data_IF_383575254795
#
_entry.id   IF_383575254795
#
_cell.length_a   1.000
_cell.length_b   1.000
_cell.length_c   1.000
_cell.angle_alpha   90.00
_cell.angle_beta   90.00
_cell.angle_gamma   90.00
#
_symmetry.space_group_name_H-M   'P 1'
#
loop_
_entity.id
_entity.type
_entity.pdbx_description
1 polymer ?
#
# COMPACT_ATOMS: atom_id res chain seq x y z
N UNK A 1 8.02 -35.82 -29.41
CA UNK A 1 8.60 -36.47 -30.27
C UNK A 1 9.62 -37.49 -29.94
N UNK A 2 9.15 -38.80 -29.88
CA UNK A 2 9.94 -39.93 -29.28
C UNK A 2 10.40 -40.34 -30.69
N UNK A 3 11.77 -40.47 -30.71
CA UNK A 3 12.67 -40.66 -31.63
C UNK A 3 13.74 -41.89 -31.44
N UNK A 4 13.60 -43.06 -31.88
CA UNK A 4 14.38 -43.89 -32.02
C UNK A 4 15.39 -44.80 -30.81
N UNK A 5 15.04 -45.68 -30.12
CA UNK A 5 15.98 -46.66 -29.01
C UNK A 5 17.61 -46.70 -29.23
N UNK A 6 18.15 -45.88 -28.27
CA UNK A 6 19.66 -46.84 -28.47
C UNK A 6 19.82 -47.62 -27.91
N UNK A 7 20.57 -48.51 -28.67
CA UNK A 7 20.91 -50.02 -27.51
C UNK A 7 21.45 -50.54 -26.50
N UNK A 8 21.30 -49.67 -25.67
CA UNK A 8 21.24 -49.94 -24.12
C UNK A 8 20.54 -49.71 -23.39
N UNK A 9 19.54 -49.84 -23.34
CA UNK A 9 18.44 -49.34 -22.43
C UNK A 9 18.45 -48.44 -21.77
N UNK A 10 19.17 -47.14 -21.79
CA UNK A 10 19.38 -46.34 -20.93
C UNK A 10 17.96 -44.90 -21.83
N UNK A 11 17.06 -44.80 -21.15
CA UNK A 11 16.24 -43.46 -21.32
C UNK A 11 16.92 -42.30 -21.07
N UNK A 12 17.36 -41.36 -22.10
CA UNK A 12 17.97 -40.13 -21.74
C UNK A 12 16.88 -38.93 -21.66
N UNK A 13 17.20 -38.53 -20.51
CA UNK A 13 15.37 -37.59 -20.89
C UNK A 13 16.13 -36.36 -21.10
N UNK A 14 15.80 -36.09 -22.60
CA UNK A 14 16.25 -35.13 -22.81
C UNK A 14 15.53 -33.73 -22.08
N UNK A 15 15.55 -33.13 -20.77
CA UNK A 15 14.83 -31.81 -20.51
C UNK A 15 15.44 -30.41 -21.70
N UNK A 16 14.69 -30.61 -22.33
CA UNK A 16 14.87 -29.30 -23.15
C UNK A 16 14.07 -28.33 -22.32
N UNK A 17 15.27 -27.59 -21.78
CA UNK A 17 15.12 -26.16 -21.25
C UNK A 17 14.46 -25.22 -22.13
N UNK A 18 12.78 -25.28 -22.13
CA UNK A 18 12.20 -24.10 -22.31
C UNK A 18 12.72 -23.00 -21.72
N UNK A 19 13.43 -22.57 -22.23
CA UNK A 19 13.26 -21.10 -21.71
C UNK A 19 11.84 -20.75 -21.62
N UNK A 20 11.41 -20.69 -20.82
CA UNK A 20 10.13 -20.14 -20.23
C UNK A 20 10.37 -18.40 -20.62
N UNK A 21 10.25 -17.59 -21.49
CA UNK A 21 10.23 -16.48 -21.11
C UNK A 21 9.49 -16.10 -19.88
N UNK A 22 10.02 -15.59 -19.18
CA UNK A 22 9.18 -15.27 -18.38
C UNK A 22 8.48 -14.06 -19.06
N UNK A 23 7.17 -14.38 -18.52
CA UNK A 23 6.01 -13.45 -18.81
C UNK A 23 6.19 -11.99 -17.69
N UNK A 24 6.80 -10.73 -17.75
CA UNK A 24 6.90 -9.92 -17.15
C UNK A 24 5.27 -9.47 -16.51
N UNK A 25 5.87 -10.45 -15.03
CA UNK A 25 4.63 -10.03 -14.04
C UNK A 25 4.87 -8.27 -13.35
N UNK A 26 5.21 -7.27 -13.81
CA UNK A 26 5.84 -6.13 -13.73
C UNK A 26 4.08 -4.91 -13.47
N UNK A 27 4.18 -4.57 -12.20
CA UNK A 27 3.28 -3.90 -12.26
C UNK A 27 3.13 -2.49 -13.03
N UNK A 28 1.49 -2.61 -13.72
CA UNK A 28 1.74 -1.46 -14.46
C UNK A 28 0.60 0.04 -14.27
N UNK A 29 0.86 0.72 -13.91
CA UNK A 29 -0.10 1.87 -13.70
C UNK A 29 -0.91 1.99 -14.81
N UNK A 30 -2.10 2.22 -14.56
CA UNK A 30 -3.08 2.66 -15.32
C UNK A 30 -3.00 4.41 -15.27
N UNK A 31 -3.76 5.32 -16.60
CA UNK A 31 -3.56 6.28 -16.50
C UNK A 31 -4.83 7.25 -15.72
N UNK A 32 -5.03 8.37 -15.35
CA UNK A 32 -5.98 8.58 -14.51
C UNK A 32 -7.03 8.61 -15.11
N UNK A 33 -7.36 9.06 -16.54
CA UNK A 33 -8.46 8.97 -17.31
C UNK A 33 -9.06 7.20 -17.64
N UNK A 34 -8.39 6.28 -17.69
CA UNK A 34 -8.60 5.25 -17.71
C UNK A 34 -9.56 4.76 -16.12
N UNK A 35 -8.99 5.07 -15.44
CA UNK A 35 -9.48 4.57 -13.83
C UNK A 35 -10.92 5.12 -13.59
N UNK A 36 -10.69 6.35 -14.14
CA UNK A 36 -11.50 7.23 -13.91
C UNK A 36 -12.87 6.73 -14.81
N UNK A 37 -12.98 6.68 -15.90
CA UNK A 37 -13.85 5.75 -17.46
C UNK A 37 -14.60 4.76 -16.75
N UNK A 38 -13.31 3.59 -16.38
CA UNK A 38 -13.59 2.22 -16.13
C UNK A 38 -14.46 2.25 -14.66
N UNK A 39 -14.26 3.19 -13.87
CA UNK A 39 -14.67 2.78 -12.51
C UNK A 39 -16.51 3.69 -12.27
N UNK A 40 -16.35 4.87 -13.10
CA UNK A 40 -17.98 5.21 -13.56
C UNK A 40 -18.58 4.48 -14.65
N UNK A 41 -17.85 4.04 -15.66
CA UNK A 41 -18.94 2.90 -16.55
C UNK A 41 -19.17 1.43 -16.15
N UNK A 42 -18.38 0.96 -14.92
CA UNK A 42 -18.51 -0.25 -14.20
C UNK A 42 -19.73 -0.15 -13.03
N UNK A 43 -19.89 0.98 -12.69
CA UNK A 43 -20.65 1.46 -11.43
C UNK A 43 -21.78 1.85 -12.53
N UNK A 44 -22.10 2.46 -13.43
CA UNK A 44 -23.44 2.98 -13.98
C UNK A 44 -24.16 1.58 -14.49
N UNK A 45 -22.98 1.05 -15.33
CA UNK A 45 -24.09 -0.18 -15.82
C UNK A 45 -23.89 -1.43 -14.85
N UNK A 46 -23.19 -1.56 -13.89
CA UNK A 46 -23.44 -3.06 -13.22
C UNK A 46 -23.58 -2.90 -11.84
N UNK A 47 -22.92 -1.65 -11.12
CA UNK A 47 -23.26 -1.50 -10.04
C UNK A 47 -21.94 -2.35 -9.15
N UNK A 48 -20.77 -2.20 -9.86
CA UNK A 48 -20.00 -2.83 -9.36
C UNK A 48 -18.46 -1.65 -9.65
N UNK A 49 -17.19 -2.06 -8.78
CA UNK A 49 -16.39 -1.79 -9.13
C UNK A 49 -15.45 -2.17 -9.39
N UNK A 50 -14.25 -3.00 -10.18
CA UNK A 50 -13.43 -3.76 -10.38
C UNK A 50 -14.12 -4.90 -10.01
N UNK A 51 -15.05 -5.59 -10.30
CA UNK A 51 -15.79 -6.76 -10.04
C UNK A 51 -16.18 -6.71 -8.56
N UNK A 52 -15.81 -5.86 -7.97
CA UNK A 52 -16.48 -6.26 -6.28
C UNK A 52 -18.63 -5.32 -6.14
N UNK A 53 -19.10 -6.38 -5.67
CA UNK A 53 -20.62 -6.19 -5.65
C UNK A 53 -21.09 -5.45 -4.42
N UNK A 54 -20.31 -5.88 -3.48
CA UNK A 54 -20.77 -5.20 -1.65
C UNK A 54 -19.99 -4.24 -1.58
N UNK A 55 -20.85 -2.90 -2.15
CA UNK A 55 -20.25 -1.71 -1.29
C UNK A 55 -20.58 -1.58 -0.16
N UNK A 56 -19.57 -1.11 0.56
CA UNK A 56 -20.02 -0.47 2.12
C UNK A 56 -20.41 1.42 2.49
N UNK A 57 -21.09 1.35 2.67
CA UNK A 57 -21.60 2.63 3.34
C UNK A 57 -21.73 3.20 4.57
N UNK A 58 -21.03 4.23 4.60
CA UNK A 58 -20.85 5.15 5.88
C UNK A 58 -21.63 4.58 6.87
N UNK A 59 -21.17 4.04 7.86
CA UNK A 59 -22.00 4.12 8.98
C UNK A 59 -21.65 4.79 10.40
N UNK A 60 -22.36 6.06 10.28
CA UNK A 60 -21.71 6.98 11.93
C UNK A 60 -21.14 6.43 12.87
N UNK A 61 -21.76 5.04 13.54
CA UNK A 61 -21.36 4.02 14.58
C UNK A 61 -19.99 3.82 14.83
N UNK A 62 -19.47 3.96 13.18
CA UNK A 62 -17.68 3.55 13.04
C UNK A 62 -16.48 4.32 13.40
N UNK A 63 -17.44 6.05 13.27
CA UNK A 63 -16.42 6.74 13.05
C UNK A 63 -15.82 6.92 13.87
N UNK A 64 -14.30 7.35 13.85
CA UNK A 64 -13.47 7.60 14.40
C UNK A 64 -12.09 8.86 14.05
N UNK A 65 -11.63 9.18 14.96
CA UNK A 65 -10.94 10.67 14.75
C UNK A 65 -9.31 9.96 15.14
N UNK A 66 -8.70 10.09 13.98
CA UNK A 66 -7.27 9.90 13.98
C UNK A 66 -6.22 11.05 13.76
N UNK A 67 -5.09 11.85 13.83
CA UNK A 67 -4.36 12.89 14.03
C UNK A 67 -5.21 13.75 13.79
N UNK A 68 -6.67 14.62 13.83
CA UNK A 68 -7.48 15.43 13.69
C UNK A 68 -8.09 15.39 12.75
N UNK A 69 -7.84 13.86 11.85
CA UNK A 69 -8.77 13.53 10.42
C UNK A 69 -9.66 12.46 10.85
N UNK A 70 -11.13 12.85 9.92
CA UNK A 70 -12.12 11.85 10.47
C UNK A 70 -11.83 10.89 9.55
N UNK A 71 -12.04 9.20 10.08
CA UNK A 71 -12.19 8.27 9.18
C UNK A 71 -13.51 7.56 9.32
N UNK A 72 -14.70 7.04 8.31
CA UNK A 72 -15.73 6.32 8.70
C UNK A 72 -15.47 4.61 9.25
N UNK A 73 -14.00 4.35 8.99
CA UNK A 73 -14.16 3.34 9.90
C UNK A 73 -12.48 3.55 9.79
N UNK A 74 -11.78 2.68 11.46
CA UNK A 74 -10.72 2.61 11.76
C UNK A 74 -9.93 1.52 10.90
N UNK A 75 -10.45 0.80 9.58
CA UNK A 75 -10.12 -0.21 8.87
C UNK A 75 -9.45 -0.21 7.69
N UNK A 76 -8.37 -0.85 7.11
CA UNK A 76 -7.83 -0.60 6.20
C UNK A 76 -6.95 -1.83 5.84
N UNK A 77 -6.58 -1.95 3.97
CA UNK A 77 -4.53 -2.78 4.53
C UNK A 77 -4.15 -2.16 4.74
N UNK A 78 -3.02 -3.45 5.03
CA UNK A 78 -1.59 -3.20 5.60
C UNK A 78 -1.15 -2.99 4.34
N UNK A 79 0.08 -2.64 4.59
CA UNK A 79 1.09 -2.09 3.24
C UNK A 79 1.78 -3.50 2.60
N UNK A 80 1.66 -3.21 1.52
CA UNK A 80 2.21 -4.18 0.63
C UNK A 80 2.03 -3.85 -0.90
N UNK A 81 2.25 -4.69 -1.48
CA UNK A 81 2.00 -4.52 -3.39
C UNK A 81 0.71 -4.41 -3.92
N UNK A 82 -0.30 -4.79 -2.63
CA UNK A 82 -1.71 -4.77 -3.02
C UNK A 82 -2.31 -3.27 -2.23
N UNK A 83 -1.30 -2.23 -1.94
CA UNK A 83 -1.79 -1.05 -1.84
C UNK A 83 -0.86 0.14 -2.72
N UNK A 84 -0.09 -0.08 -3.56
CA UNK A 84 0.66 0.29 -4.36
C UNK A 84 -0.07 0.93 -5.76
N UNK A 85 -1.31 0.32 -6.41
CA UNK A 85 -1.69 0.11 -7.37
C UNK A 85 -2.96 1.17 -7.03
N UNK A 86 -3.45 2.33 -7.81
CA UNK A 86 -4.73 2.78 -7.78
C UNK A 86 -6.14 1.94 -7.77
N UNK A 87 -5.60 1.09 -8.64
CA UNK A 87 -7.20 0.28 -8.77
C UNK A 87 -7.31 -0.58 -7.35
N UNK A 88 -6.31 -0.99 -7.14
CA UNK A 88 -6.38 -2.01 -5.42
C UNK A 88 -7.01 -1.06 -4.55
N UNK A 89 -6.37 0.22 -4.35
CA UNK A 89 -6.63 1.14 -3.35
C UNK A 89 -8.24 1.55 -3.66
N UNK A 90 -8.50 1.67 -4.54
CA UNK A 90 -10.15 2.23 -5.24
C UNK A 90 -11.06 0.77 -4.56
N UNK A 91 -10.49 -0.34 -5.05
CA UNK A 91 -11.35 -1.81 -5.29
C UNK A 91 -11.81 -1.77 -3.20
N UNK A 92 -10.24 -2.05 -2.49
CA UNK A 92 -10.62 -1.87 -0.77
C UNK A 92 -11.33 -0.71 -0.17
N UNK A 93 -11.13 0.50 -1.07
CA UNK A 93 -12.11 1.79 -0.53
C UNK A 93 -13.30 0.99 -0.61
N UNK A 94 -13.90 0.68 -2.05
CA UNK A 94 -15.29 0.32 -2.16
C UNK A 94 -16.24 -0.43 -1.12
N UNK A 95 -15.05 -1.88 -0.76
CA UNK A 95 -15.31 -2.40 0.07
C UNK A 95 -15.32 -2.44 1.65
N UNK A 96 -15.31 -0.54 2.06
CA UNK A 96 -15.31 -0.37 3.32
C UNK A 96 -13.80 0.14 3.84
N UNK A 97 -12.58 -0.57 3.43
CA UNK A 97 -11.78 0.55 3.86
C UNK A 97 -11.80 1.90 3.82
N UNK A 98 -10.40 2.52 5.05
CA UNK A 98 -11.01 3.73 5.01
C UNK A 98 -9.47 4.29 5.99
N UNK A 99 -8.51 3.19 6.32
CA UNK A 99 -7.40 3.69 6.48
C UNK A 99 -6.43 3.57 5.42
N UNK A 100 -5.55 3.44 5.15
CA UNK A 100 -4.73 2.98 3.67
C UNK A 100 -3.15 3.00 4.20
N UNK A 101 -2.53 1.89 4.52
CA UNK A 101 -1.06 2.00 5.14
C UNK A 101 -0.68 1.69 3.59
N UNK A 102 0.19 2.62 2.66
CA UNK A 102 0.48 2.79 1.49
C UNK A 102 2.04 2.02 1.66
N UNK A 103 2.03 1.54 0.44
CA UNK A 103 3.29 0.33 0.28
C UNK A 103 4.43 1.22 0.42
N UNK A 104 5.54 1.27 1.58
CA UNK A 104 6.21 1.68 1.66
C UNK A 104 7.58 2.14 -0.47
N UNK A 105 7.62 2.86 -0.18
CA UNK A 105 8.62 3.14 -1.41
C UNK A 105 10.10 2.97 -0.80
N UNK A 106 11.26 2.74 -1.85
CA UNK A 106 12.13 2.14 -0.74
C UNK A 106 13.40 3.26 -1.89
N UNK A 107 14.82 3.13 -1.54
CA UNK A 107 15.83 3.64 -1.85
C UNK A 107 16.07 2.47 -3.09
N UNK A 108 16.08 1.44 -2.95
CA UNK A 108 16.03 0.19 -4.27
C UNK A 108 14.92 0.92 -5.15
N UNK A 109 15.35 0.99 -6.50
CA UNK A 109 13.84 0.70 -6.94
C UNK A 109 13.14 -0.38 -7.68
N UNK A 110 12.65 -0.78 -8.39
CA UNK A 110 11.65 -1.86 -9.08
C UNK A 110 12.55 -2.66 -10.05
N UNK A 111 13.24 -1.97 -10.78
CA UNK A 111 14.46 -2.88 -10.75
C UNK A 111 15.60 -3.45 -10.39
N UNK A 112 16.04 -2.58 -9.23
CA UNK A 112 17.23 -3.16 -8.29
C UNK A 112 16.74 -4.66 -7.67
N UNK A 113 15.23 -4.54 -7.10
CA UNK A 113 14.83 -4.90 -6.71
C UNK A 113 13.95 -6.51 -7.00
N UNK A 114 13.61 -5.88 -8.19
CA UNK A 114 13.55 -7.54 -9.33
C UNK A 114 14.64 -8.62 -9.55
N UNK A 115 16.02 -8.03 -9.61
CA UNK A 115 17.04 -8.53 -9.22
C UNK A 115 17.57 -9.42 -8.52
N UNK A 116 17.34 -8.86 -7.10
CA UNK A 116 17.48 -9.13 -5.73
C UNK A 116 16.24 -10.27 -5.10
N UNK A 117 14.97 -10.12 -5.78
CA UNK A 117 13.96 -11.49 -5.71
C UNK A 117 13.57 -12.28 -6.67
N UNK A 118 13.06 -13.28 -6.63
CA UNK A 118 12.20 -14.24 -7.43
C UNK A 118 10.49 -13.69 -7.92
N UNK A 119 10.54 -13.54 -9.31
CA UNK A 119 8.98 -13.45 -9.41
C UNK A 119 8.06 -14.32 -9.67
N UNK A 120 6.47 -14.17 -9.26
CA UNK A 120 5.86 -12.67 -8.85
C UNK A 120 6.10 -12.64 -7.26
N UNK A 121 6.06 -11.47 -7.50
CA UNK A 121 5.89 -10.45 -5.96
C UNK A 121 4.97 -11.24 -4.68
N UNK A 122 3.83 -11.54 -5.49
CA UNK A 122 2.84 -12.39 -4.76
C UNK A 122 2.41 -13.49 -5.53
N UNK A 123 2.95 -14.54 -4.61
CA UNK A 123 2.62 -16.20 -5.43
C UNK A 123 1.02 -16.36 -4.24
N UNK A 124 0.47 -16.56 -5.77
CA UNK A 124 -0.83 -16.91 -5.74
C UNK A 124 -1.11 -18.59 -4.96
N UNK A 125 -0.60 -18.98 -5.19
CA UNK A 125 -0.48 -20.83 -5.25
C UNK A 125 -0.16 -21.10 -3.60
N UNK A 126 0.44 -20.05 -2.97
CA UNK A 126 0.64 -20.62 -1.31
C UNK A 126 -0.51 -19.88 -0.47
N UNK A 127 -1.41 -19.43 -1.28
CA UNK A 127 -2.34 -18.17 -0.27
C UNK A 127 -2.00 -16.88 0.02
N UNK A 128 -1.09 -16.79 1.25
CA UNK A 128 -0.75 -16.06 1.97
C UNK A 128 0.50 -15.37 1.58
N UNK A 129 1.43 -15.69 0.73
CA UNK A 129 2.74 -14.89 0.37
C UNK A 129 2.61 -13.41 -0.26
N UNK A 130 3.13 -13.19 1.18
CA UNK A 130 3.68 -11.46 0.49
C UNK A 130 4.92 -11.26 0.51
N UNK A 131 5.75 -10.76 -0.38
CA UNK A 131 7.01 -10.13 -0.38
C UNK A 131 6.72 -8.48 0.26
N UNK A 132 7.52 -8.58 0.96
CA UNK A 132 7.58 -7.13 1.69
C UNK A 132 8.39 -6.48 0.84
N UNK A 133 9.45 -6.86 0.67
CA UNK A 133 10.10 -6.25 -0.37
C UNK A 133 10.11 -5.64 -1.93
N UNK A 134 8.78 -6.33 -2.13
CA UNK A 134 8.59 -6.13 -3.60
C UNK A 134 8.11 -4.78 -3.84
N UNK A 135 8.41 -3.81 -4.45
CA UNK A 135 8.25 -2.26 -4.66
C UNK A 135 8.65 -2.73 -5.86
N UNK A 136 7.31 -2.80 -7.25
CA UNK A 136 7.57 -3.31 -8.54
C UNK A 136 7.38 -1.53 -9.57
N UNK A 137 7.26 -0.78 -8.69
CA UNK A 137 6.89 0.48 -8.86
C UNK A 137 8.23 1.64 -8.76
N UNK A 138 8.60 2.67 -9.57
CA UNK A 138 9.74 3.59 -9.01
C UNK A 138 9.31 4.42 -8.29
N UNK A 139 9.62 5.33 -7.17
CA UNK A 139 9.30 5.94 -6.47
C UNK A 139 8.12 6.89 -7.51
N UNK A 140 8.77 7.95 -8.29
CA UNK A 140 7.54 8.63 -8.76
C UNK A 140 6.51 7.83 -9.13
N UNK A 141 6.45 7.01 -9.33
CA UNK A 141 5.53 5.97 -10.41
C UNK A 141 4.21 5.64 -8.98
N UNK A 142 4.95 5.61 -8.22
CA UNK A 142 4.39 4.80 -6.83
C UNK A 142 3.29 6.36 -6.55
N UNK A 143 4.34 7.42 -6.36
CA UNK A 143 3.83 8.71 -5.66
C UNK A 143 2.73 9.37 -6.47
N UNK A 144 2.48 8.70 -7.91
CA UNK A 144 1.59 9.10 -8.74
C UNK A 144 0.32 8.59 -8.65
N UNK A 145 0.63 7.28 -8.71
CA UNK A 145 -0.41 6.29 -7.91
C UNK A 145 -1.42 6.48 -7.16
N UNK A 146 -0.53 7.09 -5.87
CA UNK A 146 -1.05 7.59 -4.41
C UNK A 146 -2.39 8.67 -4.90
N UNK A 147 -1.26 9.79 -5.27
CA UNK A 147 -1.92 10.88 -5.93
C UNK A 147 -3.59 10.05 -6.92
N UNK A 148 -3.10 9.96 -7.49
CA UNK A 148 -4.60 9.31 -8.63
C UNK A 148 -5.74 8.40 -8.00
N UNK A 149 -5.10 7.82 -6.67
CA UNK A 149 -6.12 7.16 -5.69
C UNK A 149 -6.93 8.10 -4.92
N UNK A 150 -5.97 9.44 -4.49
CA UNK A 150 -6.75 10.61 -3.71
C UNK A 150 -7.59 10.93 -3.89
N UNK A 151 -7.64 11.75 -5.37
CA UNK A 151 -8.65 12.32 -6.12
C UNK A 151 -10.01 11.39 -6.60
N UNK A 152 -9.36 10.15 -6.92
CA UNK A 152 -10.66 8.79 -7.23
C UNK A 152 -11.68 8.96 -6.10
N UNK A 153 -10.56 8.40 -5.02
CA UNK A 153 -11.44 8.19 -3.41
C UNK A 153 -12.37 9.26 -3.12
N UNK A 154 -11.94 10.50 -3.20
CA UNK A 154 -12.96 11.43 -3.02
C UNK A 154 -13.69 11.59 -4.01
N UNK A 155 -13.70 11.69 -5.29
CA UNK A 155 -15.11 11.40 -6.21
C UNK A 155 -15.69 10.19 -6.21
N UNK A 156 -15.25 8.98 -5.99
CA UNK A 156 -16.40 8.35 -6.18
C UNK A 156 -17.08 8.27 -4.93
N UNK A 157 -16.58 8.60 -3.33
CA UNK A 157 -17.13 8.89 -2.44
C UNK A 157 -18.41 9.51 -2.53
N UNK A 158 -18.54 10.70 -3.01
CA UNK A 158 -19.70 11.22 -3.14
C UNK A 158 -20.18 10.73 -4.15
N UNK A 159 -19.76 10.71 -5.38
CA UNK A 159 -20.89 10.00 -6.69
C UNK A 159 -21.59 8.42 -6.50
N UNK A 160 -20.79 7.99 -5.48
CA UNK A 160 -21.17 6.80 -5.60
C UNK A 160 -22.17 6.16 -4.21
N UNK A 161 -22.00 7.88 -3.26
CA UNK A 161 -22.82 7.89 -1.89
C UNK A 161 -22.27 7.05 -0.98
N UNK A 162 -21.46 6.27 -1.08
CA UNK A 162 -20.37 5.67 0.00
C UNK A 162 -20.26 6.30 1.16
N UNK A 163 -19.81 7.39 1.28
CA UNK A 163 -19.33 8.41 2.20
C UNK A 163 -18.68 9.86 2.42
N UNK A 164 -18.17 10.32 2.89
CA UNK A 164 -17.86 11.71 2.69
C UNK A 164 -16.52 11.65 2.26
N UNK A 165 -16.51 13.04 1.14
CA UNK A 165 -14.73 12.91 0.50
C UNK A 165 -13.57 13.02 1.40
N UNK A 166 -13.66 13.01 2.81
CA UNK A 166 -12.66 13.40 3.99
C UNK A 166 -12.71 12.54 5.05
N UNK A 167 -14.12 11.07 4.75
CA UNK A 167 -13.92 10.27 5.29
C UNK A 167 -12.89 9.09 5.41
N UNK A 168 -11.91 9.14 4.81
CA UNK A 168 -10.69 8.01 4.48
C UNK A 168 -9.39 8.92 5.10
N UNK A 169 -8.60 8.02 5.38
CA UNK A 169 -6.74 8.60 5.43
C UNK A 169 -5.83 7.72 4.76
N UNK A 170 -4.84 8.53 3.99
CA UNK A 170 -3.72 7.72 3.65
C UNK A 170 -2.40 7.79 4.47
N UNK A 171 -1.87 6.81 5.30
CA UNK A 171 -0.84 6.38 5.93
C UNK A 171 0.28 6.14 4.90
N UNK A 172 1.73 6.40 5.21
CA UNK A 172 3.07 5.90 4.29
C UNK A 172 3.62 5.28 5.53
N UNK A 173 4.11 4.10 4.85
CA UNK A 173 4.54 2.78 5.76
C UNK A 173 6.52 3.77 4.83
N UNK A 174 7.36 3.79 5.69
CA UNK A 174 8.81 4.06 5.61
C UNK A 174 9.21 2.98 6.25
N UNK A 175 10.42 2.29 5.35
CA UNK A 175 11.19 1.47 5.74
C UNK A 175 12.39 0.76 5.33
N UNK A 176 13.32 1.80 6.19
CA UNK A 176 15.04 2.14 5.89
C UNK A 176 15.05 2.40 7.08
N UNK A 177 16.73 2.89 7.27
CA UNK A 177 17.42 3.48 7.91
C UNK A 177 17.30 4.86 7.85
N UNK A 178 17.88 5.38 8.87
CA UNK A 178 17.87 6.63 8.43
C UNK A 178 18.54 7.66 7.46
N UNK A 179 19.62 7.44 7.10
CA UNK A 179 20.00 8.08 6.11
C UNK A 179 19.26 7.65 4.60
N UNK A 180 18.64 6.42 4.41
CA UNK A 180 18.06 5.82 2.85
C UNK A 180 16.73 7.10 3.23
N UNK A 181 15.86 7.25 4.46
CA UNK A 181 14.62 7.85 4.18
C UNK A 181 15.20 9.45 4.34
N UNK A 182 16.46 10.03 5.02
CA UNK A 182 16.78 11.14 4.47
C UNK A 182 17.35 11.21 3.14
N UNK A 183 17.49 9.98 2.13
CA UNK A 183 17.77 10.38 0.33
C UNK A 183 17.36 11.73 -0.09
N UNK A 184 17.09 12.10 -0.87
CA UNK A 184 16.78 13.02 -1.65
C UNK A 184 15.40 12.52 -1.99
N UNK A 185 15.58 11.15 -2.95
CA UNK A 185 14.47 10.30 -3.41
C UNK A 185 13.31 10.30 -2.31
N UNK A 186 13.46 9.78 -1.16
CA UNK A 186 12.48 9.59 -0.39
C UNK A 186 11.88 10.82 0.57
N UNK A 187 12.77 11.97 0.87
CA UNK A 187 12.58 13.61 1.33
C UNK A 187 11.45 13.67 0.22
N UNK A 188 12.09 13.77 -0.79
CA UNK A 188 11.35 14.18 -2.23
C UNK A 188 9.76 13.79 -2.18
N UNK A 189 9.70 12.15 -1.60
CA UNK A 189 8.19 11.44 -2.18
C UNK A 189 7.32 11.83 -0.56
N UNK A 190 8.12 12.41 0.68
CA UNK A 190 7.59 12.75 1.83
C UNK A 190 6.83 13.80 2.03
N UNK A 191 7.94 14.85 1.31
CA UNK A 191 7.68 16.52 0.75
C UNK A 191 6.62 16.61 -0.03
N UNK A 192 6.04 15.51 -1.54
CA UNK A 192 5.23 15.67 -2.40
C UNK A 192 3.65 15.18 -1.71
N UNK A 193 4.14 14.18 -0.95
CA UNK A 193 2.19 13.23 -0.24
C UNK A 193 2.18 14.58 1.11
N UNK A 194 2.78 15.34 1.27
CA UNK A 194 2.40 16.71 2.24
C UNK A 194 1.70 17.80 1.59
N UNK A 195 2.74 18.21 0.65
CA UNK A 195 2.04 18.99 -0.29
C UNK A 195 2.19 18.89 -2.14
N UNK A 196 1.35 17.89 -2.24
CA UNK A 196 0.76 17.73 -3.64
C UNK A 196 0.39 18.39 -4.64
N UNK A 197 -0.11 19.90 -4.11
CA UNK A 197 -0.93 20.52 -5.26
C UNK A 197 0.38 21.42 -6.25
N UNK A 198 1.50 21.17 -5.85
CA UNK A 198 2.83 21.60 -6.71
C UNK A 198 3.18 20.77 -7.80
N UNK A 199 2.40 19.43 -7.77
CA UNK A 199 2.98 18.38 -8.71
C UNK A 199 2.17 18.11 -9.48
N UNK A 200 2.95 18.04 -10.92
CA UNK A 200 2.37 18.12 -12.16
C UNK A 200 0.65 16.74 -12.15
N UNK A 201 1.20 15.60 -11.78
CA UNK A 201 0.06 14.61 -11.55
C UNK A 201 -0.69 15.36 -10.63
N UNK A 202 -1.04 16.04 -9.42
CA UNK A 202 -1.64 16.80 -8.92
C UNK A 202 -2.33 17.41 -9.89
N UNK A 203 -1.93 18.01 -10.39
CA UNK A 203 -2.87 19.47 -11.30
C UNK A 203 -3.34 18.87 -12.44
N UNK A 204 -2.80 17.88 -12.54
CA UNK A 204 -3.33 16.95 -13.89
C UNK A 204 -4.93 16.26 -13.89
N UNK A 205 -4.57 15.47 -12.75
CA UNK A 205 -6.05 14.80 -12.19
C UNK A 205 -6.98 16.24 -12.08
N UNK A 206 -6.46 17.38 -11.21
CA UNK A 206 -7.84 18.54 -11.21
C UNK A 206 -7.85 18.84 -12.29
N UNK A 207 -7.12 19.29 -13.31
CA UNK A 207 -7.54 19.73 -14.21
C UNK A 207 -8.48 18.91 -15.08
N UNK A 208 -8.48 17.23 -15.26
CA UNK A 208 -9.21 16.54 -15.87
C UNK A 208 -10.52 16.32 -15.23
N UNK A 209 -10.49 16.65 -13.71
CA UNK A 209 -12.05 16.44 -13.37
C UNK A 209 -12.91 17.39 -13.65
N UNK A 210 -11.94 19.24 -13.30
CA UNK A 210 -13.12 19.98 -14.14
C UNK A 210 -13.29 19.88 -15.33
N UNK A 211 -12.65 19.99 -16.17
CA UNK A 211 -12.58 19.86 -18.24
C UNK A 211 -14.23 18.86 -18.24
N UNK A 212 -14.11 17.68 -17.43
CA UNK A 212 -14.77 16.78 -17.39
C UNK A 212 -16.30 16.89 -16.43
N UNK A 213 -16.18 17.82 -15.39
CA UNK A 213 -17.19 17.91 -14.49
C UNK A 213 -18.81 16.97 -15.01
N UNK A 214 -19.11 17.33 -15.89
CA UNK A 214 -20.08 16.69 -16.71
C UNK A 214 -20.19 14.78 -16.85
N UNK A 215 -19.14 14.32 -16.74
CA UNK A 215 -19.73 12.62 -16.06
C UNK A 215 -20.16 12.62 -15.05
N UNK A 216 -20.08 13.44 -13.81
CA UNK A 216 -20.96 13.33 -12.64
C UNK A 216 -22.22 13.74 -12.31
N UNK A 217 -22.93 12.85 -11.76
CA UNK A 217 -24.62 13.28 -11.03
C UNK A 217 -24.46 14.08 -9.76
N UNK A 218 -23.26 13.75 -8.85
CA UNK A 218 -23.53 14.56 -7.42
C UNK A 218 -22.27 15.57 -7.57
N UNK A 219 -21.09 14.86 -8.08
CA UNK A 219 -19.49 16.01 -8.03
C UNK A 219 -19.67 16.99 -8.90
N UNK A 220 -19.50 18.33 -8.09
CA UNK A 220 -19.31 19.63 -8.59
C UNK A 220 -18.22 20.13 -9.07
N UNK A 221 -17.96 21.29 -9.62
CA UNK A 221 -16.81 21.87 -9.68
C UNK A 221 -16.19 22.28 -8.56
N UNK A 222 -17.21 23.30 -7.47
CA UNK A 222 -16.49 23.42 -5.80
C UNK A 222 -15.80 22.58 -5.14
N UNK A 223 -16.65 20.85 -5.23
CA UNK A 223 -16.13 20.11 -4.62
C UNK A 223 -14.50 19.77 -5.11
N UNK A 224 -14.59 19.70 -6.20
CA UNK A 224 -13.25 19.44 -7.26
C UNK A 224 -12.01 20.19 -7.05
N UNK A 225 -12.38 21.17 -6.74
CA UNK A 225 -11.58 22.79 -6.49
C UNK A 225 -10.83 22.90 -4.80
N UNK A 226 -12.14 22.07 -4.12
CA UNK A 226 -11.83 21.92 -2.71
C UNK A 226 -10.71 21.30 -2.20
N UNK A 227 -10.41 19.84 -3.40
CA UNK A 227 -9.40 18.52 -2.65
C UNK A 227 -7.79 19.30 -2.54
N UNK A 228 -7.60 19.04 -1.47
CA UNK A 228 -5.99 19.84 -1.03
C UNK A 228 -5.13 19.11 -1.00
N UNK A 229 -3.80 19.29 -1.59
CA UNK A 229 -3.11 18.40 -1.81
C UNK A 229 -2.25 17.67 -0.62
N UNK A 230 -2.55 18.11 0.50
CA UNK A 230 -2.48 17.55 1.65
C UNK A 230 -3.21 16.04 1.80
N UNK A 231 -2.18 15.46 1.32
CA UNK A 231 -2.38 13.89 1.19
C UNK A 231 -2.36 13.36 2.24
N UNK A 232 -1.19 13.24 3.00
CA UNK A 232 -1.21 12.33 4.05
C UNK A 232 0.03 13.15 5.44
N UNK A 233 -0.72 12.95 6.26
CA UNK A 233 -0.29 13.75 7.41
C UNK A 233 0.56 12.54 8.79
N UNK A 234 0.78 11.38 8.37
CA UNK A 234 1.01 10.42 9.27
C UNK A 234 1.93 9.23 8.20
N UNK A 235 2.89 8.94 9.30
CA UNK A 235 3.53 7.59 8.50
C UNK A 235 3.78 6.57 9.50
N UNK A 236 4.11 5.06 9.15
CA UNK A 236 4.39 4.00 9.88
C UNK A 236 6.09 3.41 9.84
N UNK A 237 6.56 3.96 10.59
CA UNK A 237 7.94 2.67 10.82
C UNK A 237 7.79 1.33 10.74
N UNK A 238 8.02 1.00 9.47
CA UNK A 238 8.32 -0.40 9.23
C UNK A 238 9.49 -1.12 9.04
N UNK A 239 10.84 -0.67 10.20
CA UNK A 239 12.05 -1.55 10.07
C UNK A 239 12.24 -2.18 10.67
N UNK A 240 11.05 -3.33 11.69
CA UNK A 240 11.64 -4.04 12.51
C UNK A 240 12.16 -4.95 12.17
N UNK A 241 12.30 -5.58 11.27
CA UNK A 241 13.57 -6.95 10.75
C UNK A 241 15.45 -6.02 10.86
N UNK A 242 15.61 -6.38 11.97
CA UNK A 242 17.23 -5.67 12.05
C UNK A 242 17.72 -4.63 12.21
N UNK A 243 17.07 -4.00 12.25
CA UNK A 243 16.76 -2.35 12.43
C UNK A 243 16.83 -2.02 14.37
N UNK A 244 18.01 -1.56 15.13
CA UNK A 244 18.66 -1.49 16.10
C UNK A 244 17.36 -0.35 16.58
N UNK A 245 17.52 -0.63 18.31
CA UNK A 245 16.08 0.14 18.97
C UNK A 245 16.51 1.93 18.94
N UNK A 246 17.79 2.15 19.31
CA UNK A 246 18.33 3.67 18.92
C UNK A 246 18.49 4.36 17.41
N UNK A 247 18.30 3.50 16.53
CA UNK A 247 17.88 3.92 14.96
C UNK A 247 16.50 3.90 14.62
N UNK A 248 15.53 3.11 15.31
CA UNK A 248 14.10 3.26 15.16
C UNK A 248 14.03 4.75 16.03
N UNK A 249 14.67 5.00 17.29
CA UNK A 249 14.62 6.25 17.83
C UNK A 249 14.67 7.53 17.04
N UNK A 250 15.46 7.50 15.98
CA UNK A 250 16.25 8.76 15.54
C UNK A 250 14.76 8.88 14.35
N UNK A 251 14.71 7.85 13.84
CA UNK A 251 13.97 7.55 12.70
C UNK A 251 12.87 8.33 12.81
N UNK A 252 12.10 8.10 13.98
CA UNK A 252 10.99 8.50 14.98
C UNK A 252 11.15 10.21 15.25
N UNK A 253 12.19 10.66 15.49
CA UNK A 253 12.30 11.84 16.36
C UNK A 253 12.74 12.81 14.85
N UNK A 254 12.81 12.23 13.41
CA UNK A 254 13.70 13.36 12.40
C UNK A 254 11.92 13.06 11.63
N UNK A 255 11.08 12.61 11.55
CA UNK A 255 9.83 12.04 10.99
C UNK A 255 8.78 13.21 11.80
N UNK A 256 9.12 13.47 13.38
CA UNK A 256 8.08 14.15 14.56
C UNK A 256 8.69 15.65 14.25
N UNK A 257 9.82 15.74 14.36
CA UNK A 257 10.74 17.21 14.64
C UNK A 257 10.84 17.39 13.16
N UNK A 258 11.31 17.33 12.46
CA UNK A 258 11.65 17.64 10.98
C UNK A 258 10.78 17.70 10.19
N UNK A 259 9.90 16.55 10.17
CA UNK A 259 8.77 16.51 8.51
C UNK A 259 7.44 16.74 9.45
N UNK A 260 7.13 17.02 10.96
CA UNK A 260 6.11 17.07 10.88
C UNK A 260 4.99 16.05 10.83
N UNK A 261 5.09 14.77 10.56
CA UNK A 261 4.47 13.77 10.71
C UNK A 261 4.05 13.02 11.90
N UNK A 262 3.00 12.63 12.20
CA UNK A 262 2.09 12.04 13.38
C UNK A 262 2.88 10.60 12.67
N UNK A 263 3.69 9.87 13.17
CA UNK A 263 5.11 8.97 13.51
C UNK A 263 3.96 7.78 14.47
N UNK A 264 3.53 6.41 13.50
CA UNK A 264 3.16 4.92 14.12
C UNK A 264 4.60 4.45 14.24
N UNK A 265 4.40 3.25 15.64
CA UNK A 265 6.19 2.68 14.78
C UNK A 265 5.16 0.88 14.92
N UNK A 266 5.63 0.82 14.41
CA UNK A 266 5.11 -0.70 13.57
C UNK A 266 5.44 -1.66 14.98
N UNK A 267 5.27 -3.01 15.65
CA UNK A 267 5.71 -3.09 16.46
C UNK A 267 5.41 -4.37 16.21
N UNK A 268 6.32 -5.96 16.88
CA UNK A 268 6.16 -7.02 16.43
C UNK A 268 5.11 -7.78 17.30
N UNK A 269 4.07 -8.28 17.45
CA UNK A 269 2.90 -9.31 17.75
C UNK A 269 3.78 -9.40 19.44
N UNK A 270 4.68 -10.23 19.55
CA UNK A 270 5.33 -10.14 20.56
C UNK A 270 5.48 -8.86 21.98
N UNK A 271 5.08 -8.22 21.43
CA UNK A 271 5.28 -6.67 22.58
C UNK A 271 4.27 -6.81 23.92
N UNK A 272 3.43 -7.96 23.69
CA UNK A 272 2.42 -8.09 25.19
C UNK A 272 3.12 -8.66 25.67
N UNK A 273 4.46 -9.80 25.54
CA UNK A 273 5.56 -10.93 26.10
C UNK A 273 5.27 -12.16 25.45
N UNK A 274 5.81 -12.94 26.14
CA UNK A 274 6.05 -14.69 25.40
C UNK A 274 5.11 -14.83 26.02
N UNK A 275 4.33 -14.81 27.37
CA UNK A 275 3.42 -15.16 27.71
C UNK A 275 1.72 -15.57 27.34
N UNK A 276 1.62 -14.01 26.81
CA UNK A 276 0.88 -13.53 25.95
C UNK A 276 0.89 -14.21 24.50
N UNK A 277 1.90 -14.65 23.55
CA UNK A 277 2.18 -14.86 22.57
C UNK A 277 1.42 -16.76 22.79
N UNK A 278 2.30 -17.19 23.90
CA UNK A 278 1.30 -18.77 24.00
C UNK A 278 0.28 -18.81 24.10
N UNK A 279 -0.50 -17.68 25.23
CA UNK A 279 -1.86 -18.07 24.98
C UNK A 279 -2.66 -17.94 23.19
N UNK A 280 -1.92 -17.17 22.38
CA UNK A 280 -3.00 -16.91 21.67
C UNK A 280 -2.58 -18.41 20.33
N UNK A 281 -1.22 -19.18 20.53
CA UNK A 281 -0.86 -20.32 19.85
C UNK A 281 -1.61 -21.40 20.64
N UNK A 282 -2.38 -21.24 21.48
CA UNK A 282 -3.30 -22.29 22.71
C UNK A 282 -4.94 -22.11 21.48
N UNK A 283 -5.09 -20.94 21.04
CA UNK A 283 -6.83 -20.97 20.33
C UNK A 283 -6.65 -21.36 18.68
N UNK A 284 -5.83 -22.47 18.35
CA UNK A 284 -5.93 -22.90 16.75
C UNK A 284 -5.66 -22.29 15.90
N UNK A 285 -4.96 -21.10 16.55
CA UNK A 285 -4.26 -20.25 15.11
C UNK A 285 -2.82 -20.43 14.82
N UNK A 286 -2.66 -20.79 13.35
CA UNK A 286 -1.56 -21.27 12.66
C UNK A 286 -0.50 -19.91 12.42
N UNK A 287 -0.33 -19.74 13.73
CA UNK A 287 1.13 -18.93 13.86
C UNK A 287 1.95 -19.68 13.42
N UNK A 288 3.03 -19.84 12.82
CA UNK A 288 4.24 -20.52 12.26
C UNK A 288 5.29 -20.28 12.93
N UNK A 289 5.97 -22.16 13.19
CA UNK A 289 7.51 -21.64 14.65
C UNK A 289 8.13 -20.56 14.18
N UNK A 290 8.15 -20.06 12.83
CA UNK A 290 8.94 -18.80 12.67
C UNK A 290 9.15 -17.88 13.72
N UNK A 291 8.38 -17.81 14.60
CA UNK A 291 8.23 -16.65 15.44
C UNK A 291 8.77 -16.85 16.60
N UNK A 292 9.15 -17.66 16.90
CA UNK A 292 10.00 -18.02 18.37
C UNK A 292 11.52 -17.82 18.06
N UNK A 293 12.04 -17.76 17.05
CA UNK A 293 13.91 -17.40 16.73
C UNK A 293 13.45 -15.70 16.93
N UNK A 294 12.73 -14.93 15.97
CA UNK A 294 12.95 -13.31 16.65
C UNK A 294 12.39 -12.90 17.91
N UNK A 295 11.69 -13.46 18.84
CA UNK A 295 11.41 -12.91 19.99
C UNK A 295 12.27 -12.79 20.74
N UNK A 296 13.31 -13.02 20.86
CA UNK A 296 14.74 -12.91 21.77
C UNK A 296 15.25 -11.42 21.37
N UNK A 297 15.25 -11.28 20.45
CA UNK A 297 16.03 -10.05 19.86
C UNK A 297 15.37 -8.56 19.97
N UNK A 298 14.27 -8.50 20.28
CA UNK A 298 12.97 -7.52 19.93
C UNK A 298 13.31 -6.40 21.23
N UNK A 299 13.23 -5.45 20.68
CA UNK A 299 12.38 -4.07 21.19
C UNK A 299 12.46 -4.37 22.70
N UNK A 300 13.17 -3.49 23.37
CA UNK A 300 12.64 -3.41 25.10
C UNK A 300 11.73 -2.38 25.40
N UNK A 301 10.91 -2.89 26.39
CA UNK A 301 9.81 -2.23 26.81
C UNK A 301 9.82 -0.57 27.23
N UNK A 302 11.23 -0.38 27.32
CA UNK A 302 11.41 0.75 27.75
C UNK A 302 11.55 1.61 26.76
N UNK A 303 11.62 1.41 25.37
CA UNK A 303 11.19 2.77 24.16
C UNK A 303 10.09 2.96 24.08
N UNK A 304 8.89 2.29 24.22
CA UNK A 304 7.19 2.84 24.19
C UNK A 304 6.55 3.66 25.17
N UNK A 305 7.75 3.97 26.19
CA UNK A 305 7.02 4.97 27.12
C UNK A 305 7.66 6.66 27.26
N UNK A 306 8.56 6.87 26.21
CA UNK A 306 9.44 7.92 26.10
C UNK A 306 8.66 9.06 24.86
N UNK A 307 8.27 7.97 23.81
CA UNK A 307 7.47 9.05 22.34
C UNK A 307 6.19 9.59 22.76
#
# INVERSE_FOLDING_TARGET
>A
IITEEPADGRFSVIKEKREVKSMSEIMRPMSFEQLLNWTLTEYKENGTVFGERHPYHADSKFNRTIFGRDLETPIGPAAGPNTQLTQNIIAAYYTGSRFFELKTVQVMDGDELAACINRPCIKADDECYNCEWSTELFVPQAMEEYIKAWFLLKVISKEFGLGSMDGFQFNISVGYDLAGIKSEKVDTFLNTMQHAQDSEIFKHCKAYLLEHVDLFEKVTAEDIESISGDICNSVTISTLHGCPPEEIEKIAMYLITEKGFHTFIKCNPTLLGYEYERQWMTWDTIISHSVTSTSKTTCSTRMLFRC
#
